data_IF_775967767849
#
_entry.id   IF_775967767849
#
_cell.length_a   1.000
_cell.length_b   1.000
_cell.length_c   1.000
_cell.angle_alpha   90.00
_cell.angle_beta   90.00
_cell.angle_gamma   90.00
#
_symmetry.space_group_name_H-M   'P 1'
#
loop_
_entity.id
_entity.type
_entity.pdbx_description
1 polymer ?
#
# COMPACT_ATOMS: atom_id res chain seq x y z
N UNK A 1 12.69 13.10 0.07
CA UNK A 1 12.89 11.32 0.19
C UNK A 1 12.41 10.76 1.13
N UNK A 2 11.21 10.21 1.38
CA UNK A 2 11.10 9.28 2.30
C UNK A 2 11.87 8.19 2.81
N UNK A 3 12.50 8.12 4.11
CA UNK A 3 13.26 7.56 4.79
C UNK A 3 12.68 6.40 6.27
N UNK A 4 12.08 5.15 5.46
CA UNK A 4 11.44 4.34 6.46
C UNK A 4 12.41 4.47 7.93
N UNK A 5 11.32 4.62 9.12
CA UNK A 5 12.34 4.62 10.82
C UNK A 5 12.85 3.35 10.70
N UNK A 6 14.36 3.44 10.96
CA UNK A 6 15.32 2.68 11.43
C UNK A 6 14.91 1.66 12.36
N UNK A 7 13.79 2.28 13.21
CA UNK A 7 13.29 1.10 14.27
C UNK A 7 12.47 0.03 13.59
N UNK A 8 12.15 0.17 12.69
CA UNK A 8 11.20 -1.09 11.73
C UNK A 8 12.07 -2.02 10.61
N UNK A 9 12.54 -0.82 9.15
CA UNK A 9 13.71 -1.55 8.46
C UNK A 9 14.86 -1.14 8.87
N UNK A 10 15.41 -2.91 9.13
CA UNK A 10 16.86 -2.60 9.18
C UNK A 10 17.71 -2.54 7.90
N UNK A 11 17.21 -2.97 6.29
CA UNK A 11 18.17 -2.52 5.58
C UNK A 11 18.08 -1.38 5.16
N UNK A 12 19.14 -0.41 4.60
CA UNK A 12 19.36 0.29 4.21
C UNK A 12 18.42 0.68 2.66
N UNK A 13 17.40 1.51 2.85
CA UNK A 13 17.32 1.33 0.94
C UNK A 13 17.81 2.28 0.27
N UNK A 14 17.59 2.08 -1.06
CA UNK A 14 18.74 2.59 -2.19
C UNK A 14 17.59 4.21 -2.68
N UNK A 15 18.61 5.47 -3.82
CA UNK A 15 17.72 6.41 -3.97
C UNK A 15 16.40 5.75 -4.67
N UNK A 16 16.50 4.97 -5.24
CA UNK A 16 15.21 5.00 -6.01
C UNK A 16 14.20 4.65 -5.60
N UNK A 17 14.27 3.59 -4.40
CA UNK A 17 13.26 2.80 -3.48
C UNK A 17 12.95 3.65 -2.68
N UNK A 18 13.59 4.50 -2.20
CA UNK A 18 13.09 5.48 -0.68
C UNK A 18 12.25 6.51 -1.91
N UNK A 19 12.38 6.77 -3.16
CA UNK A 19 11.34 7.26 -4.06
C UNK A 19 10.19 7.11 -4.20
N UNK A 20 10.15 5.64 -4.91
CA UNK A 20 8.97 4.61 -4.52
C UNK A 20 8.24 4.29 -3.75
N UNK A 21 8.58 4.68 -2.56
CA UNK A 21 8.09 4.28 -0.94
C UNK A 21 7.88 5.49 -1.00
N UNK A 22 8.05 6.33 -1.02
CA UNK A 22 7.21 8.17 -0.92
C UNK A 22 5.82 7.85 -1.94
N UNK A 23 6.07 7.36 -3.20
CA UNK A 23 5.13 7.65 -4.01
C UNK A 23 3.55 7.12 -3.42
N UNK A 24 4.40 5.48 -3.11
CA UNK A 24 3.23 4.48 -2.42
C UNK A 24 2.63 5.11 -1.42
N UNK A 25 3.49 5.80 -0.64
CA UNK A 25 2.90 6.21 0.74
C UNK A 25 1.50 7.41 0.19
N UNK A 26 2.13 8.16 -0.83
CA UNK A 26 0.86 9.02 -1.22
C UNK A 26 -0.21 8.58 -1.70
N UNK A 27 0.13 7.92 -2.61
CA UNK A 27 -1.16 7.07 -2.91
C UNK A 27 -1.90 6.39 -2.10
N UNK A 28 -1.27 5.73 -1.11
CA UNK A 28 -2.52 5.03 0.43
C UNK A 28 -2.63 6.05 1.44
N UNK A 29 -2.76 7.45 1.16
CA UNK A 29 -3.35 8.71 1.70
C UNK A 29 -3.99 9.33 0.92
N UNK A 30 -5.50 9.32 1.01
CA UNK A 30 -6.28 10.47 0.64
C UNK A 30 -5.73 11.66 0.60
N UNK A 31 -4.67 12.27 -0.14
CA UNK A 31 -4.11 13.47 -0.16
C UNK A 31 -4.81 14.20 -1.10
N UNK A 32 -6.50 14.24 -0.81
CA UNK A 32 -7.31 14.99 -1.81
C UNK A 32 -7.17 16.21 -1.95
N UNK A 33 -6.38 16.59 -3.40
CA UNK A 33 -6.22 17.76 -4.50
C UNK A 33 -5.54 17.20 -5.64
N UNK A 34 -6.00 16.37 -6.60
CA UNK A 34 -6.12 16.40 -7.84
C UNK A 34 -7.15 16.03 -8.72
N UNK A 35 -7.50 17.03 -9.76
CA UNK A 35 -8.43 16.42 -10.75
C UNK A 35 -7.89 15.15 -11.94
N UNK A 36 -8.23 14.29 -11.51
CA UNK A 36 -8.00 13.14 -12.53
C UNK A 36 -7.35 13.67 -14.02
N UNK A 37 -6.34 12.98 -15.01
CA UNK A 37 -6.04 13.56 -15.66
C UNK A 37 -7.19 13.32 -17.48
N UNK A 38 -8.41 12.45 -16.94
CA UNK A 38 -9.17 12.12 -17.69
C UNK A 38 -10.84 13.46 -17.81
N UNK A 39 -9.80 14.57 -16.84
CA UNK A 39 -10.95 15.57 -17.06
C UNK A 39 -10.34 17.06 -17.75
N UNK A 40 -11.45 17.17 -18.29
CA UNK A 40 -11.16 18.32 -18.90
C UNK A 40 -11.46 20.02 -18.54
N UNK A 41 -11.04 20.65 -18.11
CA UNK A 41 -11.90 21.77 -17.67
C UNK A 41 -12.79 22.36 -19.02
N UNK A 42 -14.09 22.63 -18.81
CA UNK A 42 -14.99 23.70 -19.18
C UNK A 42 -14.69 25.12 -19.89
N UNK A 43 -14.79 26.10 -20.32
CA UNK A 43 -14.69 27.27 -20.40
C UNK A 43 -15.39 27.66 -19.26
N UNK A 44 -15.35 29.43 -18.81
CA UNK A 44 -15.81 29.37 -17.90
C UNK A 44 -17.09 30.43 -18.05
N UNK A 45 -17.92 30.40 -18.97
CA UNK A 45 -19.58 30.59 -19.68
C UNK A 45 -20.41 29.03 -19.91
N UNK A 46 -19.51 28.06 -19.29
CA UNK A 46 -20.40 26.82 -19.09
C UNK A 46 -21.25 26.73 -17.99
N UNK A 47 -22.17 25.95 -18.23
CA UNK A 47 -22.80 25.61 -16.75
C UNK A 47 -22.05 24.38 -16.00
N UNK A 48 -21.07 23.67 -16.57
CA UNK A 48 -20.50 22.88 -16.28
C UNK A 48 -19.34 23.54 -15.92
N UNK A 49 -18.39 22.88 -14.77
CA UNK A 49 -16.78 22.82 -14.75
C UNK A 49 -16.05 21.76 -15.17
N UNK A 50 -16.82 20.67 -15.63
CA UNK A 50 -15.60 19.85 -16.04
C UNK A 50 -16.00 18.60 -16.98
N UNK A 51 -15.50 18.16 -17.63
CA UNK A 51 -16.02 17.15 -18.78
C UNK A 51 -15.24 16.00 -18.71
N UNK A 52 -15.71 14.75 -18.60
CA UNK A 52 -14.61 13.08 -18.23
C UNK A 52 -14.54 13.40 -20.07
N UNK A 53 -13.00 13.13 -20.75
CA UNK A 53 -12.91 13.05 -22.13
C UNK A 53 -13.15 11.77 -22.65
N UNK A 54 -13.39 10.41 -21.96
CA UNK A 54 -13.80 9.54 -22.80
C UNK A 54 -15.60 8.93 -22.70
N UNK A 55 -15.97 9.77 -21.66
CA UNK A 55 -17.55 9.13 -20.94
C UNK A 55 -18.36 10.61 -21.64
N UNK A 56 -17.73 11.53 -22.18
CA UNK A 56 -18.05 12.94 -22.03
C UNK A 56 -19.13 13.25 -20.90
N UNK A 57 -19.13 12.69 -19.56
CA UNK A 57 -19.84 12.68 -18.68
C UNK A 57 -19.44 14.33 -18.08
N UNK A 58 -20.29 14.91 -18.02
CA UNK A 58 -20.42 16.89 -17.01
C UNK A 58 -20.94 16.48 -15.68
N UNK A 59 -19.74 17.68 -15.76
CA UNK A 59 -19.84 17.51 -14.25
C UNK A 59 -19.31 19.13 -13.45
N UNK A 60 -20.78 19.57 -12.41
CA UNK A 60 -20.54 20.96 -11.81
C UNK A 60 -19.65 21.18 -10.88
N UNK A 61 -19.10 20.24 -10.46
CA UNK A 61 -17.77 20.54 -8.94
C UNK A 61 -16.93 19.19 -8.83
N UNK A 62 -15.77 19.48 -9.05
CA UNK A 62 -14.46 18.86 -8.75
C UNK A 62 -14.25 17.94 -7.45
N UNK A 63 -15.27 18.11 -6.60
CA UNK A 63 -15.22 17.67 -5.43
C UNK A 63 -16.37 16.08 -5.25
N UNK A 64 -16.92 16.24 -6.32
CA UNK A 64 -17.44 14.96 -6.23
C UNK A 64 -16.49 14.28 -7.40
N UNK A 65 -15.35 14.37 -7.74
CA UNK A 65 -14.41 13.50 -8.56
C UNK A 65 -13.76 12.89 -7.89
N UNK A 66 -13.33 12.95 -6.36
CA UNK A 66 -12.23 13.00 -5.74
C UNK A 66 -12.81 11.46 -4.71
N UNK A 67 -14.06 11.74 -4.42
CA UNK A 67 -14.64 10.47 -3.52
C UNK A 67 -14.30 8.92 -3.98
N UNK A 68 -14.11 8.89 -5.26
CA UNK A 68 -14.21 7.45 -5.56
C UNK A 68 -12.94 7.01 -5.88
N UNK A 69 -11.52 7.37 -6.04
CA UNK A 69 -10.66 6.95 -6.70
C UNK A 69 -9.89 6.27 -5.54
N UNK A 70 -9.75 5.08 -6.04
CA UNK A 70 -8.92 3.76 -5.46
C UNK A 70 -7.53 4.17 -5.00
N UNK A 71 -7.42 3.78 -3.15
CA UNK A 71 -6.29 3.85 -2.86
C UNK A 71 -4.99 2.57 -3.35
N UNK A 72 -4.00 3.55 -2.97
CA UNK A 72 -2.69 2.91 -3.24
C UNK A 72 -2.68 2.81 -5.17
N UNK A 73 -1.14 1.81 -5.30
CA UNK A 73 -1.17 1.62 -6.42
C UNK A 73 -0.06 0.83 -7.06
N UNK A 74 0.35 0.17 -8.52
CA UNK A 74 0.83 -0.28 -8.98
C UNK A 74 2.40 -0.77 -9.16
N UNK A 75 3.05 -1.70 -8.11
CA UNK A 75 4.76 -1.14 -8.60
C UNK A 75 4.87 -2.77 -9.59
N UNK A 76 5.27 -1.89 -10.48
CA UNK A 76 5.58 -2.30 -11.75
C UNK A 76 7.08 -2.44 -12.65
N UNK A 77 8.16 -2.00 -11.38
CA UNK A 77 9.68 -1.91 -11.51
C UNK A 77 10.44 -2.98 -12.20
N UNK A 78 11.30 -3.34 -12.77
CA UNK A 78 12.09 -4.11 -13.63
C UNK A 78 12.58 -5.26 -12.45
N UNK A 79 12.69 -6.14 -12.95
CA UNK A 79 13.39 -7.59 -11.78
C UNK A 79 14.73 -7.37 -11.09
N UNK A 80 14.58 -7.55 -9.61
CA UNK A 80 16.04 -7.20 -8.90
C UNK A 80 16.13 -5.59 -8.91
N UNK A 81 15.11 -5.10 -8.68
CA UNK A 81 15.00 -3.60 -8.58
C UNK A 81 14.87 -3.54 -6.56
N UNK A 82 14.04 -4.32 -6.20
CA UNK A 82 14.32 -4.69 -4.85
C UNK A 82 12.73 -4.33 -4.30
N UNK A 83 11.72 -4.91 -5.30
CA UNK A 83 10.08 -4.72 -4.71
C UNK A 83 9.76 -5.15 -3.91
N UNK A 84 9.90 -6.33 -3.61
CA UNK A 84 9.70 -7.02 -1.96
C UNK A 84 10.28 -5.70 -0.43
N UNK A 85 11.30 -5.74 -0.76
CA UNK A 85 11.98 -4.79 0.57
C UNK A 85 11.12 -3.39 -0.02
N UNK A 86 10.86 -3.01 -0.67
CA UNK A 86 10.00 -1.85 -1.22
C UNK A 86 8.33 -1.91 -0.48
N UNK A 87 8.02 -3.18 -0.54
CA UNK A 87 6.62 -3.26 0.02
C UNK A 87 6.86 -3.75 1.07
N UNK A 88 7.20 -4.19 1.68
CA UNK A 88 8.03 -4.68 3.00
C UNK A 88 8.32 -3.15 4.12
N UNK A 89 9.16 -2.14 3.40
CA UNK A 89 9.28 -0.48 4.02
C UNK A 89 7.78 -0.06 3.84
N UNK A 90 6.98 -0.08 3.07
CA UNK A 90 5.55 0.30 2.69
C UNK A 90 5.09 -0.30 4.42
N UNK A 91 4.71 -1.35 4.43
CA UNK A 91 3.72 -2.18 5.81
C UNK A 91 4.64 -1.48 6.38
N UNK A 92 5.83 -1.26 7.14
CA UNK A 92 5.94 -1.42 8.06
C UNK A 92 6.26 0.28 8.84
N UNK A 93 5.89 0.83 7.59
CA UNK A 93 5.94 2.37 7.74
C UNK A 93 4.63 2.99 8.37
N UNK A 94 3.65 2.06 7.51
CA UNK A 94 2.12 2.31 7.72
C UNK A 94 1.46 1.89 8.86
N UNK A 95 2.61 0.84 9.90
CA UNK A 95 2.44 0.14 11.09
C UNK A 95 2.34 1.29 11.91
N UNK A 96 3.42 1.82 12.25
CA UNK A 96 3.47 3.17 13.07
C UNK A 96 2.20 4.16 13.23
N UNK A 97 1.68 4.35 11.60
CA UNK A 97 0.55 4.74 11.87
C UNK A 97 -0.79 4.35 12.66
N UNK A 98 -0.89 3.25 12.44
CA UNK A 98 -1.39 2.26 12.78
C UNK A 98 -1.82 2.16 14.38
N UNK A 99 -0.32 2.31 15.12
CA UNK A 99 -0.10 2.33 16.40
C UNK A 99 -0.84 3.45 17.09
N UNK A 100 -0.38 4.55 16.16
CA UNK A 100 -1.55 5.79 16.80
C UNK A 100 -2.91 5.83 16.58
N UNK A 101 -3.15 4.94 15.31
CA UNK A 101 -5.13 5.08 15.40
C UNK A 101 -5.78 3.39 15.74
N UNK A 102 -5.74 2.55 17.18
CA UNK A 102 -5.20 1.42 17.40
C UNK A 102 -6.75 0.80 16.67
N UNK A 103 -8.05 1.54 16.51
CA UNK A 103 -9.12 1.12 16.21
C UNK A 103 -9.52 0.26 14.71
N UNK A 104 -7.90 1.16 13.67
CA UNK A 104 -7.89 0.40 12.36
C UNK A 104 -6.91 -0.94 12.54
N UNK A 105 -6.82 -1.35 13.13
CA UNK A 105 -4.99 -2.57 12.93
C UNK A 105 -5.60 -3.59 12.32
N UNK A 106 -6.20 -3.34 10.92
CA UNK A 106 -5.88 -4.97 10.12
C UNK A 106 -4.93 -5.36 10.17
N UNK A 107 -4.68 -6.44 9.81
CA UNK A 107 -3.25 -7.13 9.34
C UNK A 107 -3.16 -6.80 7.80
N UNK A 108 -1.62 -6.83 7.32
CA UNK A 108 -1.81 -6.77 5.65
C UNK A 108 -1.77 -8.16 5.36
N UNK A 109 -2.61 -8.70 4.28
CA UNK A 109 -2.49 -9.74 3.19
C UNK A 109 -1.89 -9.49 2.30
N UNK A 110 -0.45 -10.30 2.96
CA UNK A 110 0.41 -10.78 0.75
C UNK A 110 -0.09 -12.06 0.72
N UNK A 111 -0.76 -11.90 -0.42
CA UNK A 111 -1.03 -13.20 -1.97
C UNK A 111 0.40 -13.25 -2.97
N UNK A 112 0.52 -14.54 -2.97
CA UNK A 112 1.56 -14.98 -3.36
C UNK A 112 1.43 -16.22 -3.81
N UNK A 113 2.26 -16.70 -5.27
CA UNK A 113 2.59 -18.14 -5.84
C UNK A 113 3.16 -19.14 -4.51
N UNK A 114 2.94 -20.39 -4.19
CA UNK A 114 3.23 -20.95 -3.36
C UNK A 114 4.59 -21.29 -2.55
N UNK A 115 5.36 -21.18 -4.36
CA UNK A 115 6.88 -21.40 -4.12
C UNK A 115 7.86 -20.10 -3.34
N UNK A 116 6.82 -18.59 -3.40
CA UNK A 116 7.22 -17.67 -2.73
C UNK A 116 7.06 -17.48 -1.32
N UNK A 117 6.23 -17.89 -0.45
CA UNK A 117 5.42 -17.80 0.52
C UNK A 117 6.82 -17.94 1.49
N UNK A 118 7.71 -18.89 1.58
CA UNK A 118 8.70 -19.24 2.08
C UNK A 118 9.58 -17.71 2.53
N UNK A 119 9.70 -17.75 0.53
CA UNK A 119 10.77 -16.36 0.58
C UNK A 119 10.36 -15.25 1.32
N UNK A 120 9.09 -14.76 0.90
CA UNK A 120 8.78 -13.37 1.57
C UNK A 120 8.37 -13.64 3.19
N UNK A 121 8.48 -15.04 3.96
CA UNK A 121 8.60 -14.80 5.27
C UNK A 121 10.18 -14.35 5.70
N UNK A 122 11.34 -14.97 4.82
CA UNK A 122 12.61 -14.87 5.17
C UNK A 122 12.98 -13.42 4.78
N UNK A 123 12.48 -13.56 3.75
CA UNK A 123 12.66 -11.58 3.56
C UNK A 123 11.71 -10.53 4.56
N UNK A 124 11.03 -10.64 4.97
CA UNK A 124 10.75 -10.24 6.63
C UNK A 124 10.98 -9.94 7.30
N UNK A 125 12.15 -11.24 7.85
CA UNK A 125 12.51 -11.55 8.88
C UNK A 125 13.99 -10.86 8.63
N UNK A 126 14.60 -10.91 7.54
CA UNK A 126 15.61 -10.29 7.14
C UNK A 126 16.08 -8.70 7.06
N UNK A 127 14.75 -8.22 7.06
CA UNK A 127 14.86 -6.70 6.15
C UNK A 127 14.46 -5.87 7.43
N UNK A 128 13.71 -6.64 8.18
CA UNK A 128 12.76 -5.97 9.62
C UNK A 128 13.89 -6.15 11.00
N UNK A 129 13.56 -5.06 12.00
CA UNK A 129 13.87 -5.53 13.44
C UNK A 129 13.05 -6.57 14.00
N UNK A 130 13.59 -7.55 14.71
CA UNK A 130 13.38 -8.70 15.07
C UNK A 130 12.28 -8.35 16.33
N UNK A 131 11.07 -8.96 16.26
CA UNK A 131 9.92 -9.00 16.92
C UNK A 131 9.15 -8.00 16.28
N UNK A 132 9.37 -6.80 15.46
CA UNK A 132 9.14 -5.49 15.05
C UNK A 132 7.64 -5.62 13.65
N UNK A 133 8.02 -6.29 12.82
CA UNK A 133 6.93 -7.27 12.21
C UNK A 133 6.38 -8.50 12.18
N UNK A 134 5.63 -9.14 13.08
CA UNK A 134 5.24 -10.38 12.94
C UNK A 134 4.47 -10.79 11.58
N UNK A 135 4.64 -11.95 10.77
CA UNK A 135 4.36 -12.32 9.86
C UNK A 135 4.06 -14.31 10.10
N UNK A 136 2.89 -14.42 9.81
CA UNK A 136 2.51 -15.61 9.77
C UNK A 136 1.87 -16.47 8.26
N UNK A 137 2.24 -16.95 8.35
CA UNK A 137 1.56 -17.93 7.08
C UNK A 137 0.69 -19.02 7.12
N UNK A 138 -0.55 -18.69 6.01
CA UNK A 138 -1.81 -18.75 6.25
C UNK A 138 -2.05 -19.69 4.79
N UNK A 139 -1.10 -20.81 4.68
CA UNK A 139 -1.16 -21.88 3.70
C UNK A 139 -1.52 -23.30 4.04
N UNK A 140 -1.98 -24.49 3.50
CA UNK A 140 -2.61 -25.79 3.94
C UNK A 140 -0.90 -26.81 3.98
N UNK A 141 -0.80 -27.16 5.29
CA UNK A 141 -2.32 -27.37 6.12
C UNK A 141 -2.65 -26.44 7.72
N UNK A 142 -2.42 -25.89 7.46
CA UNK A 142 -2.51 -24.69 8.67
C UNK A 142 -3.73 -24.15 8.27
N UNK A 143 -4.35 -23.63 7.72
CA UNK A 143 -6.33 -23.10 7.16
C UNK A 143 -6.66 -23.50 8.25
N UNK A 144 -7.19 -24.63 8.42
CA UNK A 144 -8.07 -25.01 9.81
C UNK A 144 -7.94 -24.74 10.79
N UNK A 145 -6.51 -24.40 11.08
CA UNK A 145 -6.29 -23.90 12.58
C UNK A 145 -6.13 -22.97 13.29
N UNK A 146 -6.27 -21.34 12.57
CA UNK A 146 -6.18 -19.99 12.66
C UNK A 146 -7.57 -19.40 12.90
N UNK A 147 -8.04 -19.34 13.94
CA UNK A 147 -9.10 -18.44 13.89
C UNK A 147 -8.93 -17.13 13.64
N UNK A 148 -9.82 -16.14 13.41
CA UNK A 148 -10.30 -14.91 13.31
C UNK A 148 -9.33 -14.13 14.41
N UNK A 149 -9.54 -14.57 15.93
CA UNK A 149 -8.34 -13.80 16.71
C UNK A 149 -7.27 -13.90 16.39
N UNK A 150 -6.71 -15.38 16.50
CA UNK A 150 -5.18 -15.15 15.86
C UNK A 150 -4.44 -14.03 14.56
N UNK A 151 -5.18 -14.37 13.82
CA UNK A 151 -5.06 -13.41 12.49
C UNK A 151 -5.06 -12.30 13.09
N UNK A 152 -5.60 -11.88 13.99
CA UNK A 152 -5.52 -9.92 14.13
C UNK A 152 -4.28 -9.93 15.19
N UNK A 153 -3.38 -11.23 15.59
CA UNK A 153 -2.43 -11.22 16.80
C UNK A 153 -1.30 -10.74 15.86
N UNK A 154 -0.63 -10.53 14.38
CA UNK A 154 0.01 -10.91 13.56
C UNK A 154 -0.18 -9.34 12.67
N UNK A 155 1.08 -9.04 12.15
CA UNK A 155 0.96 -7.38 11.10
C UNK A 155 0.83 -8.15 9.62
N UNK A 156 1.35 -8.85 9.04
CA UNK A 156 1.25 -9.72 8.13
C UNK A 156 0.80 -11.17 8.19
N UNK A 157 -0.40 -11.30 6.76
CA UNK A 157 -0.42 -12.61 6.97
C UNK A 157 -0.13 -12.97 5.43
N UNK A 158 0.79 -14.24 5.18
CA UNK A 158 1.13 -14.84 3.98
C UNK A 158 0.07 -15.61 3.28
N UNK A 159 -0.13 -16.02 2.09
CA UNK A 159 -0.87 -16.63 1.74
C UNK A 159 -0.96 -16.84 -0.02
N UNK A 160 -1.30 -18.25 -0.98
CA UNK A 160 -1.26 -18.32 -2.02
C UNK A 160 -3.12 -18.46 -2.14
#
# INVERSE_FOLDING_TARGET
MMTPPHSIIQTPLLPHQKTRLAFLWDEEIPNGQSAPNLWATSPPESTFNARHIITNNLVCSFKSLSTNTPLGGLLADDMGLGKTIQAIALIGTSKERLIANPHSSMPTMIICPPCLITNWKSEISKHTQAGVLQAKIYHDPTRHSLSEADILKYDIIITS
#
